data_IF_397716829354
#
_entry.id   IF_397716829354
#
_cell.length_a   1.000
_cell.length_b   1.000
_cell.length_c   1.000
_cell.angle_alpha   90.00
_cell.angle_beta   90.00
_cell.angle_gamma   90.00
#
_symmetry.space_group_name_H-M   'P 1'
#
loop_
_entity.id
_entity.type
_entity.pdbx_description
1 polymer ?
#
# COMPACT_ATOMS: atom_id res chain seq x y z
N UNK A 1 -27.55 40.15 -26.73
CA UNK A 1 -26.92 39.44 -27.48
C UNK A 1 -25.45 39.10 -26.28
N UNK A 2 -25.05 39.59 -25.38
CA UNK A 2 -23.59 39.68 -25.28
C UNK A 2 -23.45 39.25 -23.66
N UNK A 3 -24.48 38.90 -23.12
CA UNK A 3 -25.10 38.07 -21.35
C UNK A 3 -24.83 36.44 -21.98
N UNK A 4 -25.43 36.25 -22.77
CA UNK A 4 -25.37 34.81 -23.59
C UNK A 4 -23.48 34.06 -23.55
N UNK A 5 -23.36 34.81 -24.09
CA UNK A 5 -21.51 34.50 -24.43
C UNK A 5 -20.67 34.58 -23.01
N UNK A 6 -21.35 35.09 -22.13
CA UNK A 6 -20.16 35.23 -20.81
C UNK A 6 -20.47 34.01 -19.49
N UNK A 7 -22.10 33.79 -19.79
CA UNK A 7 -22.67 32.34 -19.12
C UNK A 7 -21.92 30.89 -19.72
N UNK A 8 -22.04 30.75 -20.85
CA UNK A 8 -21.41 29.36 -21.70
C UNK A 8 -20.05 29.68 -21.32
N UNK A 9 -18.93 30.93 -21.09
CA UNK A 9 -17.75 30.51 -20.62
C UNK A 9 -17.32 30.38 -19.34
N UNK A 10 -17.88 30.65 -18.77
CA UNK A 10 -18.42 30.20 -17.09
C UNK A 10 -18.57 28.33 -17.07
N UNK A 11 -19.65 27.94 -17.75
CA UNK A 11 -20.30 26.51 -17.97
C UNK A 11 -18.58 25.59 -18.37
N UNK A 12 -18.21 26.47 -19.20
CA UNK A 12 -17.21 25.54 -19.76
C UNK A 12 -15.89 25.33 -18.60
N UNK A 13 -15.46 26.39 -18.60
CA UNK A 13 -14.53 26.71 -16.84
C UNK A 13 -14.75 25.99 -15.90
N UNK A 14 -15.95 25.75 -15.66
CA UNK A 14 -16.59 24.93 -14.54
C UNK A 14 -16.34 23.15 -14.96
N UNK A 15 -17.09 23.10 -15.85
CA UNK A 15 -16.93 21.34 -17.05
C UNK A 15 -15.29 21.07 -16.83
N UNK A 16 -14.53 21.98 -17.00
CA UNK A 16 -12.78 21.45 -16.92
C UNK A 16 -12.43 21.33 -15.91
N UNK A 17 -13.05 21.73 -14.64
CA UNK A 17 -11.94 21.81 -13.22
C UNK A 17 -13.28 20.64 -12.69
N UNK A 18 -14.11 19.78 -13.06
CA UNK A 18 -14.96 18.55 -12.66
C UNK A 18 -14.12 17.22 -13.21
N UNK A 19 -13.56 17.25 -14.14
CA UNK A 19 -13.06 16.42 -14.70
C UNK A 19 -11.22 15.94 -14.06
N UNK A 20 -10.52 16.72 -13.25
CA UNK A 20 -9.58 16.23 -12.72
C UNK A 20 -8.96 15.34 -11.68
N UNK A 21 -10.19 14.70 -10.68
CA UNK A 21 -10.23 13.71 -9.87
C UNK A 21 -10.54 12.54 -10.17
N UNK A 22 -10.43 12.28 -11.50
CA UNK A 22 -10.73 10.71 -11.47
C UNK A 22 -9.87 9.50 -12.17
N UNK A 23 -8.68 10.90 -12.76
CA UNK A 23 -7.58 10.05 -13.31
C UNK A 23 -6.21 9.14 -11.63
N UNK A 24 -6.81 10.49 -10.45
CA UNK A 24 -6.02 9.61 -9.54
C UNK A 24 -6.09 8.09 -8.95
N UNK A 25 -7.42 8.02 -8.84
CA UNK A 25 -8.04 6.70 -8.34
C UNK A 25 -7.56 5.32 -9.37
N UNK A 26 -7.70 6.08 -10.74
CA UNK A 26 -7.57 4.63 -11.53
C UNK A 26 -5.89 3.37 -11.54
N UNK A 27 -4.66 5.12 -11.35
CA UNK A 27 -3.98 4.87 -11.78
C UNK A 27 -3.22 4.01 -10.13
N UNK A 28 -4.03 4.68 -8.67
CA UNK A 28 -3.65 3.52 -7.82
C UNK A 28 -4.55 2.29 -7.65
N UNK A 29 -5.99 2.29 -7.86
CA UNK A 29 -6.40 0.73 -8.39
C UNK A 29 -5.75 0.07 -9.04
N UNK A 30 -4.50 0.59 -10.26
CA UNK A 30 -3.95 0.13 -11.27
C UNK A 30 -2.70 -0.79 -10.55
N UNK A 31 -2.11 0.17 -9.73
CA UNK A 31 -1.00 -0.49 -8.79
C UNK A 31 -1.04 -1.41 -7.87
N UNK A 32 -2.67 -1.07 -6.96
CA UNK A 32 -3.00 -2.31 -6.10
C UNK A 32 -3.31 -3.84 -6.85
N UNK A 33 -3.87 -3.79 -8.05
CA UNK A 33 -4.25 -4.72 -8.55
C UNK A 33 -2.92 -5.48 -9.06
N UNK A 34 -1.64 -4.64 -9.45
CA UNK A 34 -0.57 -5.51 -10.39
C UNK A 34 0.02 -5.72 -8.60
N UNK A 35 -0.13 -5.07 -7.47
CA UNK A 35 0.57 -5.65 -6.08
C UNK A 35 -0.24 -6.79 -6.25
N UNK A 36 -1.57 -7.28 -6.04
CA UNK A 36 -2.07 -8.48 -5.86
C UNK A 36 -1.93 -9.76 -6.78
N UNK A 37 -1.71 -9.31 -7.88
CA UNK A 37 -1.03 -10.01 -8.75
C UNK A 37 0.62 -10.77 -8.45
N UNK A 38 1.40 -9.56 -8.25
CA UNK A 38 2.95 -9.95 -7.57
C UNK A 38 2.49 -11.17 -6.13
N UNK A 39 1.76 -10.78 -5.40
CA UNK A 39 1.32 -11.93 -4.09
C UNK A 39 1.37 -12.90 -4.42
N UNK A 40 0.58 -13.32 -5.28
CA UNK A 40 -0.11 -14.71 -5.77
C UNK A 40 1.19 -15.30 -6.52
N UNK A 41 2.32 -14.74 -6.76
CA UNK A 41 3.68 -15.61 -7.18
C UNK A 41 4.51 -15.65 -6.32
N UNK A 42 4.74 -15.27 -4.86
CA UNK A 42 5.34 -15.51 -3.98
C UNK A 42 5.36 -17.08 -3.34
N UNK A 43 5.97 -17.76 -3.22
CA UNK A 43 6.40 -19.03 -2.60
C UNK A 43 5.66 -19.15 -1.29
N UNK A 44 5.86 -18.01 -0.29
CA UNK A 44 5.32 -18.52 0.86
C UNK A 44 4.20 -17.87 0.92
N UNK A 45 3.30 -17.36 -0.27
CA UNK A 45 1.92 -17.06 -0.29
C UNK A 45 1.19 -18.19 -0.10
N UNK A 46 0.99 -18.49 0.45
CA UNK A 46 0.08 -19.64 1.02
C UNK A 46 -1.62 -19.43 0.74
N UNK A 47 -2.30 -19.46 -0.35
CA UNK A 47 -3.74 -18.41 -0.49
C UNK A 47 -4.81 -19.15 0.70
N UNK A 48 -5.17 -18.20 1.32
CA UNK A 48 -6.22 -18.67 2.15
C UNK A 48 -5.67 -19.38 4.00
N UNK A 49 -4.35 -18.93 4.11
CA UNK A 49 -3.85 -18.87 5.32
C UNK A 49 -3.68 -17.58 6.02
N UNK A 50 -3.67 -16.56 5.12
CA UNK A 50 -3.22 -14.96 5.41
C UNK A 50 -4.67 -14.31 5.55
N UNK A 51 -5.28 -13.52 6.34
CA UNK A 51 -6.48 -12.45 6.30
C UNK A 51 -6.18 -11.30 5.68
N UNK A 52 -4.94 -10.77 6.20
CA UNK A 52 -4.26 -9.47 5.96
C UNK A 52 -2.70 -9.70 5.48
N UNK A 53 -2.26 -8.96 4.46
CA UNK A 53 -1.10 -8.12 3.81
C UNK A 53 -0.86 -7.09 4.20
N UNK A 54 0.50 -6.90 4.65
CA UNK A 54 1.13 -5.60 5.10
C UNK A 54 1.99 -5.33 4.29
N UNK A 55 2.04 -4.19 3.13
CA UNK A 55 3.43 -4.14 2.51
C UNK A 55 4.28 -2.64 3.26
N UNK A 56 5.36 -2.89 3.50
CA UNK A 56 6.37 -1.66 4.14
C UNK A 56 7.35 -1.41 3.19
N UNK A 57 7.49 -0.36 2.63
CA UNK A 57 8.41 0.41 1.73
C UNK A 57 8.92 0.78 3.08
N UNK A 58 10.60 0.55 2.90
CA UNK A 58 11.76 0.99 3.41
C UNK A 58 12.23 2.56 3.25
N UNK A 59 11.51 3.42 2.74
CA UNK A 59 12.24 4.67 2.22
C UNK A 59 10.62 4.97 1.90
N UNK A 60 10.62 5.86 2.41
CA UNK A 60 9.09 6.94 2.50
C UNK A 60 8.74 7.65 3.82
N UNK A 61 7.64 7.92 4.58
CA UNK A 61 7.44 8.28 5.95
C UNK A 61 8.06 7.47 6.91
N UNK A 62 9.18 7.96 7.63
CA UNK A 62 9.60 7.58 8.33
C UNK A 62 9.14 6.54 9.71
N UNK A 63 8.10 7.48 10.45
CA UNK A 63 7.20 7.22 11.38
C UNK A 63 6.49 5.74 10.66
N UNK A 64 5.22 5.75 10.09
CA UNK A 64 4.68 4.91 9.93
C UNK A 64 5.38 3.69 9.47
N UNK A 65 6.65 3.97 8.63
CA UNK A 65 7.43 2.83 9.13
C UNK A 65 7.76 1.99 9.74
N UNK A 66 8.07 2.86 11.24
CA UNK A 66 8.61 2.37 12.34
C UNK A 66 7.37 2.53 13.40
N UNK A 67 6.01 2.56 12.86
CA UNK A 67 5.04 2.15 13.85
C UNK A 67 4.69 0.68 12.73
N UNK A 68 4.69 0.17 11.62
CA UNK A 68 4.90 -1.12 11.27
C UNK A 68 6.12 -2.07 11.16
N UNK A 69 7.06 -1.69 11.42
CA UNK A 69 8.53 -2.31 11.95
C UNK A 69 7.81 -3.05 13.20
N UNK A 70 7.67 -1.78 14.11
CA UNK A 70 7.11 -2.10 15.50
C UNK A 70 6.39 -2.91 15.77
N UNK A 71 5.21 -2.45 14.59
CA UNK A 71 3.64 -3.97 14.99
C UNK A 71 4.32 -4.90 14.47
N UNK A 72 5.11 -5.38 13.78
CA UNK A 72 5.61 -6.93 13.06
C UNK A 72 6.73 -7.45 14.53
N UNK A 73 7.25 -6.63 14.87
CA UNK A 73 7.86 -6.95 16.54
C UNK A 73 6.95 -7.06 17.91
N UNK A 74 5.86 -6.59 17.58
CA UNK A 74 4.75 -6.98 18.75
C UNK A 74 4.25 -8.47 18.11
N UNK A 75 3.86 -7.96 17.00
CA UNK A 75 2.37 -8.82 16.65
C UNK A 75 2.82 -10.79 16.66
N UNK A 76 2.09 -11.26 17.30
CA UNK A 76 2.14 -12.72 16.99
C UNK A 76 0.76 -13.44 16.36
N UNK A 77 0.26 -12.64 15.82
CA UNK A 77 -0.63 -13.29 15.02
C UNK A 77 0.29 -13.38 13.46
N UNK A 78 0.14 -14.92 13.14
CA UNK A 78 1.01 -15.57 12.21
C UNK A 78 -0.40 -15.27 10.55
N UNK A 79 -1.49 -14.94 11.30
CA UNK A 79 -2.70 -14.75 9.84
C UNK A 79 -2.23 -13.72 9.29
N UNK A 80 -1.22 -12.89 9.77
CA UNK A 80 -0.28 -11.27 8.90
C UNK A 80 0.46 -11.77 8.30
N UNK A 81 0.68 -11.39 6.63
CA UNK A 81 2.06 -11.25 6.01
C UNK A 81 1.92 -10.09 5.51
N UNK A 82 3.40 -10.32 5.84
CA UNK A 82 4.60 -8.84 6.12
C UNK A 82 5.49 -8.50 4.63
N UNK A 83 5.44 -7.61 4.03
CA UNK A 83 6.61 -7.13 2.80
C UNK A 83 6.87 -6.01 2.93
N UNK A 84 8.23 -6.07 2.88
CA UNK A 84 9.71 -5.52 3.32
C UNK A 84 9.42 -4.73 1.42
N UNK A 85 9.33 -3.54 0.94
CA UNK A 85 9.91 -3.55 -0.15
C UNK A 85 10.54 -2.32 -0.35
N UNK A 86 11.03 -1.67 -1.19
CA UNK A 86 11.44 -0.15 -1.75
C UNK A 86 12.63 -0.21 -1.05
N UNK A 87 13.90 -1.16 -0.49
CA UNK A 87 14.71 -2.04 0.18
C UNK A 87 15.88 -0.46 -0.38
N UNK A 88 16.36 0.37 0.66
CA UNK A 88 17.83 0.91 0.20
C UNK A 88 18.99 0.47 0.73
N UNK A 89 18.72 -0.34 1.98
CA UNK A 89 19.89 -1.10 2.71
C UNK A 89 19.27 -2.63 3.43
N UNK A 90 19.84 -3.42 2.50
CA UNK A 90 19.60 -5.05 3.24
C UNK A 90 20.13 -5.41 4.65
N UNK A 91 21.42 -4.85 4.73
CA UNK A 91 22.57 -4.73 5.96
C UNK A 91 21.48 -3.56 7.06
N UNK A 92 20.94 -2.32 6.89
CA UNK A 92 20.45 -1.68 7.70
C UNK A 92 19.27 -2.33 8.23
N UNK A 93 18.32 -2.79 7.11
CA UNK A 93 16.90 -3.69 7.31
C UNK A 93 17.00 -4.69 8.63
N UNK A 94 17.95 -5.46 8.05
CA UNK A 94 19.20 -6.35 9.28
C UNK A 94 18.67 -6.05 10.40
N UNK A 95 19.91 -5.28 10.26
CA UNK A 95 20.23 -4.78 11.67
C UNK A 95 18.99 -4.28 12.69
N UNK A 96 17.57 -4.01 12.03
CA UNK A 96 16.50 -2.92 12.93
C UNK A 96 15.34 -4.35 13.38
N UNK A 97 15.78 -5.07 12.16
CA UNK A 97 14.37 -6.70 12.60
C UNK A 97 15.30 -8.02 12.84
N UNK A 98 15.97 -7.65 12.70
CA UNK A 98 16.63 -9.34 12.96
C UNK A 98 16.54 -10.62 13.19
N UNK A 99 15.68 -11.40 13.42
CA UNK A 99 15.57 -13.12 13.10
C UNK A 99 13.69 -12.59 13.00
N UNK A 100 13.19 -11.30 12.74
CA UNK A 100 11.98 -10.95 12.53
C UNK A 100 11.74 -11.21 10.78
N UNK A 101 12.79 -10.47 10.15
CA UNK A 101 12.88 -11.56 8.97
C UNK A 101 12.82 -12.89 8.44
N UNK A 102 13.28 -13.80 9.15
CA UNK A 102 13.46 -15.41 8.81
C UNK A 102 12.14 -15.62 9.20
N UNK A 103 11.09 -15.26 9.78
CA UNK A 103 9.91 -15.86 9.84
C UNK A 103 8.90 -16.13 8.81
N UNK A 104 7.77 -16.98 8.64
CA UNK A 104 7.55 -17.50 7.55
C UNK A 104 6.73 -17.03 6.70
N UNK A 105 5.84 -15.90 7.58
CA UNK A 105 4.74 -15.15 7.11
C UNK A 105 5.41 -13.36 6.56
N UNK A 106 7.42 -13.61 6.71
CA UNK A 106 7.51 -12.06 6.15
C UNK A 106 8.36 -12.45 4.82
N UNK A 107 8.40 -11.61 4.13
CA UNK A 107 8.89 -11.70 2.63
C UNK A 107 10.15 -10.18 1.86
N UNK A 108 10.91 -10.54 1.94
CA UNK A 108 11.63 -9.60 1.75
C UNK A 108 11.76 -9.40 0.13
N UNK A 109 11.13 -8.23 -0.26
CA UNK A 109 11.29 -7.53 -2.14
C UNK A 109 12.59 -7.82 -2.38
N UNK A 110 13.74 -8.24 -2.25
CA UNK A 110 14.98 -7.71 -2.87
C UNK A 110 15.29 -7.16 -4.71
N UNK A 111 14.33 -7.20 -5.34
CA UNK A 111 14.01 -7.68 -6.69
C UNK A 111 13.30 -5.92 -7.00
N UNK A 112 12.57 -5.49 -5.80
CA UNK A 112 11.88 -4.24 -5.92
C UNK A 112 10.69 -4.47 -6.76
N UNK A 113 10.14 -5.97 -7.17
CA UNK A 113 8.58 -6.33 -7.82
C UNK A 113 7.85 -5.44 -7.13
N UNK A 114 7.85 -5.14 -5.76
CA UNK A 114 6.06 -4.73 -5.54
C UNK A 114 6.87 -2.83 -5.44
N UNK A 115 7.88 -2.14 -6.14
CA UNK A 115 7.72 -0.87 -6.52
C UNK A 115 7.17 0.10 -7.70
N UNK A 116 5.99 0.99 -7.45
CA UNK A 116 5.44 0.96 -8.77
C UNK A 116 5.51 2.16 -9.57
N UNK A 117 6.22 3.46 -9.00
CA UNK A 117 6.37 4.51 -9.30
C UNK A 117 6.02 5.10 -8.96
N UNK A 118 4.52 4.87 -7.98
CA UNK A 118 3.90 5.56 -7.82
C UNK A 118 4.07 6.39 -6.17
N UNK A 119 3.84 7.52 -5.95
CA UNK A 119 4.54 8.36 -4.85
C UNK A 119 3.84 7.88 -3.55
N UNK A 120 2.34 8.06 -3.73
CA UNK A 120 1.50 7.59 -2.68
C UNK A 120 1.84 5.69 -1.94
N UNK A 121 2.06 4.79 -3.06
CA UNK A 121 1.97 3.66 -2.98
C UNK A 121 3.45 3.17 -2.08
N UNK A 122 4.61 4.25 -3.15
CA UNK A 122 5.87 3.69 -2.64
C UNK A 122 6.56 4.24 -1.36
N UNK A 123 5.96 5.41 -0.62
CA UNK A 123 5.97 5.87 0.44
C UNK A 123 4.81 5.77 1.96
N UNK A 124 3.90 5.11 1.48
CA UNK A 124 3.27 4.77 2.84
C UNK A 124 2.97 3.26 3.02
N UNK A 125 3.16 2.77 4.19
CA UNK A 125 2.78 1.30 4.50
C UNK A 125 1.46 1.58 4.15
N UNK A 126 0.77 -0.06 3.45
CA UNK A 126 -0.80 -0.43 2.84
C UNK A 126 -0.92 -1.90 3.65
N UNK A 127 -1.99 -1.45 3.90
CA UNK A 127 -3.06 -2.67 4.96
C UNK A 127 -3.85 -3.31 3.57
N UNK A 128 -3.20 -5.20 3.16
CA UNK A 128 -4.40 -5.75 2.15
C UNK A 128 -5.51 -6.36 2.75
N UNK A 129 -6.84 -6.56 2.75
CA UNK A 129 -7.49 -7.66 3.27
C UNK A 129 -7.92 -8.24 2.58
N UNK A 130 -7.08 -9.83 2.58
CA UNK A 130 -7.21 -10.51 1.68
C UNK A 130 -8.24 -11.69 1.93
N UNK A 131 -8.66 -11.86 3.38
CA UNK A 131 -9.27 -13.29 4.03
C UNK A 131 -10.82 -13.61 2.66
N UNK A 132 -10.92 -12.17 2.07
CA UNK A 132 -12.11 -12.38 1.16
C UNK A 132 -11.76 -12.59 -0.37
N UNK A 133 -12.10 -13.90 -0.75
CA UNK A 133 -11.41 -14.13 -2.55
C UNK A 133 -12.04 -13.53 -3.10
N UNK A 134 -13.53 -12.94 -3.52
CA UNK A 134 -14.13 -11.96 -4.37
C UNK A 134 -13.66 -10.39 -4.14
N UNK A 135 -13.17 -10.12 -3.64
CA UNK A 135 -12.40 -8.55 -3.45
C UNK A 135 -11.53 -8.21 -2.34
N UNK A 136 -10.47 -7.75 -2.87
CA UNK A 136 -9.32 -7.55 -1.83
C UNK A 136 -10.05 -5.23 -1.36
N UNK A 137 -9.98 -5.82 -0.07
CA UNK A 137 -9.73 -4.29 0.39
C UNK A 137 -7.88 -3.50 0.95
N UNK A 138 -8.50 -2.30 0.84
CA UNK A 138 -6.69 -1.74 0.96
C UNK A 138 -6.88 -0.52 1.59
N UNK A 139 -5.97 -0.03 2.38
CA UNK A 139 -5.98 0.85 3.62
C UNK A 139 -4.58 1.66 3.62
N UNK A 140 -4.59 2.49 3.94
CA UNK A 140 -2.96 3.44 4.06
C UNK A 140 -2.80 3.42 5.00
N UNK A 141 -1.46 3.14 6.01
CA UNK A 141 -1.11 3.83 6.87
C UNK A 141 -0.66 5.30 7.31
N UNK A 142 -1.42 6.13 7.44
CA UNK A 142 -1.24 7.38 7.07
C UNK A 142 -1.65 7.98 8.29
N UNK A 143 -1.78 9.77 8.52
CA UNK A 143 -2.38 10.22 9.34
C UNK A 143 -3.92 10.16 9.46
N UNK A 144 -4.15 9.08 10.67
CA UNK A 144 -5.42 9.27 11.21
C UNK A 144 -6.17 7.71 11.01
N UNK A 145 -5.29 7.16 10.33
CA UNK A 145 -5.03 5.53 10.45
C UNK A 145 -3.83 4.67 10.77
N UNK A 146 -4.51 4.10 11.69
CA UNK A 146 -3.56 2.79 12.34
C UNK A 146 -3.82 1.22 12.26
N UNK A 147 -2.85 0.36 12.25
CA UNK A 147 -3.31 -0.81 12.54
C UNK A 147 -4.51 -1.40 13.05
N UNK A 148 -4.91 -0.61 14.59
CA UNK A 148 -5.84 -0.84 15.45
C UNK A 148 -7.49 -0.74 14.97
N UNK A 149 -7.43 0.28 13.76
CA UNK A 149 -8.86 0.54 13.04
C UNK A 149 -8.47 -0.22 11.41
N UNK A 150 -7.35 -0.69 11.22
CA UNK A 150 -7.37 -1.46 9.68
C UNK A 150 -7.11 -2.75 9.69
N UNK A 151 -7.21 -3.29 11.07
CA UNK A 151 -7.02 -5.42 10.99
C UNK A 151 -8.49 -5.61 12.04
N UNK A 152 -9.47 -4.72 12.31
CA UNK A 152 -10.35 -5.60 12.22
C UNK A 152 -11.10 -6.49 11.72
#
# INVERSE_FOLDING_TARGET
MRKLNIVWKYCVLFFLLCTSCHIGDTKEKSALDRMVKQLKRISNYNKGTFTHIVVIPNVGCGGYISESEAFLKRNTNDSIFFVFTNISSLKALRLRMGDKLQQKNVYVDENNDFLFNDERIDSYPIVLQVNNPKKVEWDFLEPGNSFEQTLK
#
